data_IF_883019164624
#
_entry.id   IF_883019164624
#
_cell.length_a   1.000
_cell.length_b   1.000
_cell.length_c   1.000
_cell.angle_alpha   90.00
_cell.angle_beta   90.00
_cell.angle_gamma   90.00
#
_symmetry.space_group_name_H-M   'P 1'
#
loop_
_entity.id
_entity.type
_entity.pdbx_description
1 polymer ?
#
# COMPACT_ATOMS: atom_id res chain seq x y z
N UNK A 1 -68.56 6.49 50.48
CA UNK A 1 -67.43 7.03 49.50
C UNK A 1 -67.30 5.75 48.43
N UNK A 2 -67.64 6.00 47.24
CA UNK A 2 -67.35 5.13 46.44
C UNK A 2 -66.13 4.04 45.98
N UNK A 3 -66.82 2.58 45.67
CA UNK A 3 -65.54 1.47 45.46
C UNK A 3 -65.23 1.78 44.15
N UNK A 4 -64.24 2.17 43.62
CA UNK A 4 -63.38 2.52 41.93
C UNK A 4 -63.71 1.56 41.66
N UNK A 5 -64.66 1.40 39.93
CA UNK A 5 -65.00 0.51 39.08
C UNK A 5 -64.08 1.02 38.36
N UNK A 6 -63.04 -0.83 38.11
CA UNK A 6 -61.89 -0.57 37.16
C UNK A 6 -61.27 -2.20 36.73
N UNK A 7 -60.50 -2.52 35.81
CA UNK A 7 -59.98 -3.93 35.45
C UNK A 7 -59.30 -4.76 37.16
N UNK A 8 -59.90 -5.42 37.54
CA UNK A 8 -59.56 -5.90 39.00
C UNK A 8 -58.08 -6.83 38.59
N UNK A 9 -57.70 -7.42 37.26
CA UNK A 9 -56.95 -8.18 37.52
C UNK A 9 -55.36 -7.35 37.25
N UNK A 10 -55.33 -6.38 36.37
CA UNK A 10 -54.39 -5.70 36.63
C UNK A 10 -53.51 -5.33 37.99
N UNK A 11 -54.83 -5.25 38.59
CA UNK A 11 -54.40 -3.93 40.05
C UNK A 11 -54.27 -5.27 41.26
N UNK A 12 -54.52 -6.36 40.74
CA UNK A 12 -54.64 -7.32 41.82
C UNK A 12 -52.92 -7.90 41.44
N UNK A 13 -52.48 -8.26 40.76
CA UNK A 13 -51.13 -8.71 39.95
C UNK A 13 -50.15 -7.16 40.28
N UNK A 14 -50.27 -5.88 39.69
CA UNK A 14 -49.42 -4.78 40.82
C UNK A 14 -49.63 -5.12 42.31
N UNK A 15 -50.33 -5.44 42.98
CA UNK A 15 -50.64 -5.75 44.50
C UNK A 15 -49.55 -6.50 44.55
N UNK A 16 -49.53 -7.94 44.36
CA UNK A 16 -48.51 -9.04 44.23
C UNK A 16 -47.37 -8.94 44.31
N UNK A 17 -46.96 -7.96 42.76
CA UNK A 17 -45.57 -7.62 42.71
C UNK A 17 -45.32 -6.80 43.55
N UNK A 18 -46.10 -5.64 44.20
CA UNK A 18 -46.08 -4.86 45.35
C UNK A 18 -45.57 -5.49 46.10
N UNK A 19 -46.35 -6.00 46.71
CA UNK A 19 -46.02 -7.50 48.17
C UNK A 19 -44.35 -8.17 48.16
N UNK A 20 -44.35 -8.49 47.20
CA UNK A 20 -43.05 -9.08 46.90
C UNK A 20 -42.13 -8.47 46.86
N UNK A 21 -41.57 -7.41 46.07
CA UNK A 21 -40.83 -6.49 46.11
C UNK A 21 -40.70 -5.51 47.64
N UNK A 22 -41.60 -5.47 48.49
CA UNK A 22 -42.00 -5.04 49.80
C UNK A 22 -41.19 -5.84 50.50
N UNK A 23 -41.51 -6.84 50.69
CA UNK A 23 -40.85 -8.55 51.75
C UNK A 23 -39.50 -8.00 50.97
N UNK A 24 -39.01 -7.92 49.87
CA UNK A 24 -37.32 -7.83 49.41
C UNK A 24 -37.09 -6.95 50.10
N UNK A 25 -37.43 -5.65 49.84
CA UNK A 25 -36.74 -4.28 50.33
C UNK A 25 -36.85 -4.51 51.99
N UNK A 26 -37.62 -4.74 52.41
CA UNK A 26 -37.38 -5.29 54.49
C UNK A 26 -36.29 -5.85 54.60
N UNK A 27 -36.07 -7.14 53.31
CA UNK A 27 -35.28 -8.08 53.88
C UNK A 27 -33.82 -7.94 53.84
N UNK A 28 -33.66 -6.53 52.74
CA UNK A 28 -32.29 -5.58 52.81
C UNK A 28 -32.68 -4.67 53.45
N UNK A 29 -33.25 -4.40 53.98
CA UNK A 29 -33.27 -3.11 54.81
C UNK A 29 -32.84 -3.50 56.20
N UNK A 30 -33.67 -4.95 56.72
CA UNK A 30 -32.82 -5.16 57.80
C UNK A 30 -31.38 -6.34 57.67
N UNK A 31 -30.92 -6.36 56.49
CA UNK A 31 -29.16 -6.83 56.02
C UNK A 31 -28.60 -5.73 55.44
N UNK A 32 -28.68 -4.58 55.51
CA UNK A 32 -28.34 -3.38 54.51
C UNK A 32 -26.75 -3.33 54.66
N UNK A 33 -25.63 -3.61 55.42
CA UNK A 33 -24.06 -3.49 55.67
C UNK A 33 -24.10 -4.72 54.84
N UNK A 34 -24.60 -5.70 55.06
CA UNK A 34 -23.94 -6.73 54.73
C UNK A 34 -24.02 -7.30 53.29
N UNK A 35 -25.14 -6.57 52.37
CA UNK A 35 -26.00 -6.70 51.07
C UNK A 35 -24.61 -5.42 50.11
N UNK A 36 -24.47 -4.24 51.11
CA UNK A 36 -23.65 -3.36 50.71
C UNK A 36 -22.31 -3.82 49.93
N UNK A 37 -21.83 -4.84 51.12
CA UNK A 37 -20.60 -5.26 50.86
C UNK A 37 -20.09 -6.44 49.98
N UNK A 38 -20.88 -7.38 50.19
CA UNK A 38 -20.66 -8.52 49.46
C UNK A 38 -21.48 -7.84 48.16
N UNK A 39 -22.44 -7.13 47.72
CA UNK A 39 -22.87 -6.45 46.13
C UNK A 39 -21.47 -6.01 45.70
N UNK A 40 -20.82 -5.10 46.21
CA UNK A 40 -19.64 -4.02 46.02
C UNK A 40 -18.64 -4.98 45.72
N UNK A 41 -18.33 -6.47 46.64
CA UNK A 41 -17.05 -7.17 46.21
C UNK A 41 -17.44 -8.01 44.99
N UNK A 42 -18.97 -8.37 44.89
CA UNK A 42 -19.02 -9.05 43.69
C UNK A 42 -18.75 -8.12 42.28
N UNK A 43 -19.13 -7.05 42.30
CA UNK A 43 -19.46 -5.56 41.07
C UNK A 43 -17.38 -5.53 41.23
N UNK A 44 -17.05 -5.67 41.89
CA UNK A 44 -15.62 -5.16 42.18
C UNK A 44 -14.70 -6.03 41.43
N UNK A 45 -15.42 -7.79 41.76
CA UNK A 45 -14.88 -8.66 41.21
C UNK A 45 -15.02 -8.73 39.36
N UNK A 46 -15.81 -8.58 39.31
CA UNK A 46 -16.45 -8.08 37.43
C UNK A 46 -15.52 -6.96 37.22
N UNK A 47 -15.57 -6.17 37.74
CA UNK A 47 -14.67 -5.01 37.05
C UNK A 47 -13.10 -5.61 37.01
N UNK A 48 -13.17 -6.23 37.85
CA UNK A 48 -11.32 -6.76 37.75
C UNK A 48 -11.10 -7.27 35.95
N UNK A 49 -12.33 -7.96 35.89
CA UNK A 49 -12.05 -8.70 34.59
C UNK A 49 -11.53 -7.92 33.34
N UNK A 50 -11.88 -6.73 33.34
CA UNK A 50 -11.49 -5.51 32.57
C UNK A 50 -10.45 -5.55 32.55
N UNK A 51 -9.23 -5.78 33.15
CA UNK A 51 -8.26 -6.29 32.82
C UNK A 51 -7.34 -7.37 31.18
N UNK A 52 -8.15 -8.00 31.21
CA UNK A 52 -8.06 -9.15 29.80
C UNK A 52 -8.85 -8.15 28.93
N UNK A 53 -9.29 -7.20 29.27
CA UNK A 53 -10.14 -6.46 27.75
C UNK A 53 -9.16 -5.96 26.80
N UNK A 54 -8.88 -6.33 25.50
CA UNK A 54 -8.59 -6.37 24.72
C UNK A 54 -9.53 -5.23 23.23
N UNK A 55 -8.56 -4.42 22.79
CA UNK A 55 -9.22 -3.58 22.12
C UNK A 55 -9.33 -4.29 20.14
N UNK A 56 -10.34 -4.14 19.42
CA UNK A 56 -10.27 -5.09 18.13
C UNK A 56 -10.00 -3.80 17.94
N UNK A 57 -8.63 -3.51 16.68
CA UNK A 57 -8.27 -2.35 15.84
C UNK A 57 -8.00 -3.06 14.34
N UNK A 58 -8.13 -4.51 14.34
CA UNK A 58 -8.16 -4.39 13.07
C UNK A 58 -9.53 -4.38 12.11
N UNK A 59 -9.38 -3.33 10.83
CA UNK A 59 -10.77 -3.03 10.48
C UNK A 59 -11.38 -4.17 9.50
N UNK A 60 -10.67 -5.29 9.03
CA UNK A 60 -11.37 -6.34 8.58
C UNK A 60 -12.06 -6.80 8.96
N UNK A 61 -11.78 -7.22 10.86
CA UNK A 61 -12.86 -8.00 11.43
C UNK A 61 -13.62 -7.21 11.97
N UNK A 62 -13.73 -6.31 12.16
CA UNK A 62 -14.84 -5.23 12.86
C UNK A 62 -16.08 -5.08 11.77
N UNK A 63 -15.76 -5.07 10.26
CA UNK A 63 -16.78 -4.90 9.30
C UNK A 63 -17.20 -6.10 8.56
N UNK A 64 -16.44 -7.10 8.71
CA UNK A 64 -16.85 -8.32 8.07
C UNK A 64 -17.68 -9.23 9.11
N UNK A 65 -18.85 -9.78 8.55
CA UNK A 65 -19.56 -10.62 9.35
C UNK A 65 -19.19 -12.31 9.69
N UNK A 66 -18.89 -12.50 10.58
CA UNK A 66 -18.15 -13.78 11.13
C UNK A 66 -18.80 -15.05 10.61
N UNK A 67 -18.26 -16.23 10.19
CA UNK A 67 -19.52 -16.94 9.76
C UNK A 67 -19.79 -16.60 8.02
N UNK A 68 -20.35 -15.69 7.47
CA UNK A 68 -20.62 -15.26 6.17
C UNK A 68 -19.36 -15.62 5.02
N UNK A 69 -20.22 -15.44 3.61
CA UNK A 69 -18.94 -15.94 2.68
C UNK A 69 -17.80 -15.51 2.42
N UNK A 70 -18.10 -14.02 2.48
CA UNK A 70 -16.75 -13.18 2.80
C UNK A 70 -15.39 -13.40 3.99
N UNK A 71 -16.07 -13.82 5.52
CA UNK A 71 -15.14 -14.43 6.08
C UNK A 71 -14.52 -15.55 5.39
N UNK A 72 -15.58 -16.85 4.72
CA UNK A 72 -14.83 -18.26 4.57
C UNK A 72 -13.71 -17.83 3.01
N UNK A 73 -14.05 -16.69 2.27
CA UNK A 73 -13.29 -16.67 0.81
C UNK A 73 -11.70 -16.48 1.62
N UNK A 74 -11.91 -15.13 2.72
CA UNK A 74 -10.90 -14.35 3.22
C UNK A 74 -10.29 -15.66 4.29
N UNK A 75 -10.94 -16.12 4.72
CA UNK A 75 -10.07 -17.45 5.53
C UNK A 75 -9.29 -18.50 4.44
N UNK A 76 -9.43 -18.54 3.13
CA UNK A 76 -9.27 -19.53 2.13
C UNK A 76 -8.16 -18.79 1.92
N UNK A 77 -8.33 -17.23 1.19
CA UNK A 77 -6.83 -16.79 0.63
C UNK A 77 -5.83 -17.05 1.81
N UNK A 78 -6.04 -16.55 2.94
CA UNK A 78 -5.17 -16.36 4.03
C UNK A 78 -4.19 -17.56 4.41
N UNK A 79 -5.09 -19.24 3.90
CA UNK A 79 -4.96 -20.23 4.29
C UNK A 79 -3.58 -20.47 2.62
N UNK A 80 -3.91 -20.51 1.89
CA UNK A 80 -3.46 -20.29 0.81
C UNK A 80 -2.06 -19.35 0.11
N UNK A 81 -2.19 -18.24 0.46
CA UNK A 81 -1.31 -16.90 0.32
C UNK A 81 -0.45 -16.79 1.29
N UNK A 82 -1.10 -16.78 2.53
CA UNK A 82 -0.36 -15.55 3.37
C UNK A 82 -0.93 -14.70 4.15
N UNK A 83 -1.04 -14.75 5.44
CA UNK A 83 -1.99 -13.61 6.62
C UNK A 83 -2.10 -12.24 5.92
N UNK A 84 -1.44 -11.35 5.27
CA UNK A 84 -1.08 -10.62 4.29
C UNK A 84 -1.52 -10.47 2.95
N UNK A 85 -2.00 -9.38 2.57
CA UNK A 85 -2.14 -8.88 1.32
C UNK A 85 -0.27 -9.08 0.54
N UNK A 86 -0.48 -9.65 -0.57
CA UNK A 86 0.70 -9.71 -1.44
C UNK A 86 1.76 -8.11 -1.59
N UNK A 87 1.01 -7.34 -1.71
CA UNK A 87 1.67 -6.21 -1.58
C UNK A 87 0.63 -5.15 -0.90
N UNK A 88 1.00 -3.97 -0.05
CA UNK A 88 0.52 -3.11 0.98
C UNK A 88 0.74 -1.83 -0.28
N UNK A 89 -0.09 -1.34 -0.63
CA UNK A 89 0.32 0.03 -1.56
C UNK A 89 0.39 1.23 -1.17
N UNK A 90 1.55 2.07 -1.20
CA UNK A 90 1.74 3.31 -0.68
C UNK A 90 1.32 4.44 -1.68
N UNK A 91 0.09 4.98 -1.42
CA UNK A 91 -0.33 6.08 -2.89
C UNK A 91 -0.45 7.70 -1.83
N UNK A 92 0.54 8.48 -3.14
CA UNK A 92 0.26 9.80 -3.31
C UNK A 92 -0.99 10.40 -4.42
N UNK A 93 -1.51 11.08 -4.46
CA UNK A 93 -2.64 11.84 -5.50
C UNK A 93 -2.05 13.43 -5.51
N UNK A 94 -1.91 13.98 -6.54
CA UNK A 94 -2.37 15.09 -6.58
C UNK A 94 -3.19 15.88 -7.36
N UNK A 95 -3.43 16.68 -6.52
CA UNK A 95 -4.99 17.83 -6.95
C UNK A 95 -4.49 19.09 -7.27
N UNK A 96 -4.61 19.92 -8.11
CA UNK A 96 -4.34 21.30 -8.14
C UNK A 96 -5.22 22.01 -6.97
N UNK A 97 -4.68 23.14 -6.81
CA UNK A 97 -5.53 23.69 -5.12
C UNK A 97 -6.64 24.47 -5.45
N UNK A 98 -6.99 24.57 -6.86
CA UNK A 98 -7.92 25.28 -6.87
C UNK A 98 -8.95 24.39 -8.27
N UNK A 99 -10.04 24.22 -7.60
CA UNK A 99 -10.95 23.84 -7.76
C UNK A 99 -11.36 23.81 -9.31
N UNK A 100 -11.46 22.51 -10.69
CA UNK A 100 -11.98 22.61 -12.07
C UNK A 100 -10.30 22.97 -12.61
N UNK A 101 -9.62 23.29 -12.31
CA UNK A 101 -8.01 23.30 -12.74
C UNK A 101 -7.71 22.38 -13.19
N UNK A 102 -7.07 22.10 -14.61
CA UNK A 102 -6.44 21.08 -15.57
C UNK A 102 -4.74 20.36 -14.75
N UNK A 103 -4.76 19.70 -14.49
CA UNK A 103 -3.70 19.01 -14.04
C UNK A 103 -2.50 18.41 -15.34
N UNK A 104 -3.45 18.22 -16.05
CA UNK A 104 -3.04 17.70 -17.11
C UNK A 104 -1.43 18.88 -18.09
N UNK A 105 -0.66 19.36 -17.11
CA UNK A 105 0.37 20.50 -18.03
C UNK A 105 1.56 19.96 -17.52
N UNK A 106 2.44 20.44 -17.93
CA UNK A 106 4.08 19.98 -17.67
C UNK A 106 4.68 20.41 -16.35
N UNK A 107 3.93 21.76 -15.91
CA UNK A 107 4.31 22.10 -14.69
C UNK A 107 3.99 21.28 -13.47
N UNK A 108 2.46 20.83 -13.65
CA UNK A 108 1.87 20.01 -12.68
C UNK A 108 2.79 18.29 -12.77
N UNK A 109 3.17 18.02 -13.42
CA UNK A 109 3.61 16.76 -13.86
C UNK A 109 6.18 16.75 -13.22
N UNK A 110 5.98 18.28 -13.49
CA UNK A 110 7.29 18.34 -13.04
C UNK A 110 7.24 18.59 -11.11
N UNK A 111 6.15 18.84 -11.50
CA UNK A 111 5.64 19.18 -9.51
C UNK A 111 5.43 17.65 -8.96
N UNK A 112 4.84 16.41 -9.45
CA UNK A 112 4.97 15.16 -9.65
C UNK A 112 6.28 14.62 -9.70
N UNK A 113 6.98 14.93 -10.28
CA UNK A 113 8.28 14.02 -10.30
C UNK A 113 9.22 14.31 -9.05
N UNK A 114 9.15 15.82 -8.85
CA UNK A 114 9.80 16.26 -7.34
C UNK A 114 9.39 15.88 -6.36
N UNK A 115 7.75 15.69 -6.12
CA UNK A 115 7.57 14.93 -5.13
C UNK A 115 7.61 13.29 -5.38
N UNK A 116 7.85 12.67 -6.50
CA UNK A 116 7.90 11.29 -6.37
C UNK A 116 9.09 10.87 -6.12
N UNK A 117 10.19 11.81 -6.54
CA UNK A 117 11.77 11.64 -6.37
C UNK A 117 12.12 11.51 -5.06
N UNK A 118 11.66 12.74 -4.52
CA UNK A 118 11.89 13.04 -3.30
C UNK A 118 11.36 11.87 -1.94
N UNK A 119 10.12 11.40 -2.48
CA UNK A 119 9.71 10.51 -1.53
C UNK A 119 10.25 9.27 -1.91
N UNK A 120 10.69 8.77 -3.10
CA UNK A 120 11.81 7.49 -3.73
C UNK A 120 13.16 7.42 -2.77
N UNK A 121 13.50 8.58 -2.55
CA UNK A 121 15.04 8.58 -1.72
C UNK A 121 14.82 8.86 -0.49
N UNK A 122 13.58 8.54 0.01
CA UNK A 122 13.25 8.51 1.48
C UNK A 122 14.16 7.24 2.33
N UNK A 123 14.86 7.07 3.01
CA UNK A 123 15.44 6.17 3.92
C UNK A 123 15.21 6.24 5.33
N UNK A 124 15.59 4.80 6.13
CA UNK A 124 15.19 4.79 7.61
C UNK A 124 15.93 4.06 7.63
N UNK A 125 16.87 4.28 8.69
CA UNK A 125 18.39 3.63 9.59
C UNK A 125 17.69 2.71 10.72
N UNK A 126 18.24 1.29 10.80
CA UNK A 126 17.43 0.82 11.82
C UNK A 126 18.31 -0.45 11.58
N UNK A 127 18.13 -1.21 12.99
CA UNK A 127 19.65 -2.40 13.22
C UNK A 127 20.45 -2.53 12.64
N UNK A 128 21.54 -1.49 12.70
CA UNK A 128 22.64 -1.04 11.62
C UNK A 128 22.47 -1.06 10.25
N UNK A 129 21.51 -0.63 9.57
CA UNK A 129 21.53 -0.58 8.52
C UNK A 129 20.54 0.01 7.99
N UNK A 130 21.01 0.40 6.53
CA UNK A 130 20.03 2.15 6.15
C UNK A 130 19.11 1.29 5.14
N UNK A 131 17.61 1.17 5.68
CA UNK A 131 16.94 0.57 4.79
C UNK A 131 16.37 2.38 3.43
N UNK A 132 16.31 1.25 2.48
CA UNK A 132 15.79 2.48 1.24
C UNK A 132 14.42 1.56 0.59
N UNK A 133 13.97 2.80 -0.34
CA UNK A 133 12.82 1.87 -1.65
C UNK A 133 13.37 0.46 -2.08
N UNK A 134 14.38 0.11 -2.51
CA UNK A 134 14.78 -0.71 -3.69
C UNK A 134 15.06 -2.04 -2.77
N UNK A 135 14.94 -1.45 -0.71
CA UNK A 135 14.73 -2.80 -0.14
C UNK A 135 13.83 -3.21 0.25
N UNK A 136 13.17 -2.10 0.13
CA UNK A 136 11.55 -2.60 0.86
C UNK A 136 10.18 -2.41 -0.52
N UNK A 137 10.23 -2.20 -1.70
CA UNK A 137 9.75 -2.00 -2.88
C UNK A 137 9.60 -3.59 -3.08
N UNK A 138 8.41 -4.06 -3.49
CA UNK A 138 7.57 -5.65 -4.39
C UNK A 138 8.23 -5.10 -5.45
N UNK A 139 9.11 -6.47 -5.69
CA UNK A 139 9.04 -6.68 -6.89
C UNK A 139 8.62 -7.98 -7.72
N UNK A 140 8.07 -8.17 -8.30
CA UNK A 140 7.12 -9.68 -8.98
C UNK A 140 7.72 -10.27 -10.17
N UNK A 141 8.10 -11.59 -9.48
CA UNK A 141 9.05 -12.78 -9.96
C UNK A 141 10.66 -12.88 -10.00
N UNK A 142 11.41 -13.26 -8.97
CA UNK A 142 12.99 -13.48 -9.08
C UNK A 142 13.04 -13.89 -10.46
N UNK A 143 13.85 -13.86 -11.07
CA UNK A 143 14.56 -14.62 -12.29
C UNK A 143 15.95 -15.15 -11.57
N UNK A 144 16.58 -16.19 -11.18
CA UNK A 144 17.83 -16.92 -11.50
C UNK A 144 17.85 -17.01 -12.37
N UNK A 145 18.92 -17.04 -12.85
CA UNK A 145 20.03 -17.16 -14.64
C UNK A 145 21.01 -17.97 -13.87
N UNK A 146 21.61 -19.03 -14.70
CA UNK A 146 22.94 -19.55 -14.79
C UNK A 146 24.06 -18.61 -14.75
N UNK A 147 24.18 -17.48 -15.27
CA UNK A 147 25.10 -16.68 -15.61
C UNK A 147 25.17 -15.32 -14.58
N UNK A 148 26.52 -15.76 -13.77
CA UNK A 148 25.87 -15.08 -12.49
C UNK A 148 27.18 -13.44 -12.93
N UNK A 149 27.53 -12.74 -14.00
CA UNK A 149 27.54 -11.70 -14.72
C UNK A 149 26.40 -11.04 -15.12
N UNK A 150 25.40 -11.65 -15.68
CA UNK A 150 23.92 -11.53 -15.93
C UNK A 150 23.50 -11.32 -14.68
N UNK A 151 23.23 -12.04 -13.31
CA UNK A 151 22.56 -11.80 -12.43
C UNK A 151 22.56 -10.89 -11.60
N UNK A 152 23.82 -10.46 -11.89
CA UNK A 152 24.04 -9.34 -10.92
C UNK A 152 23.63 -8.47 -11.31
N UNK A 153 23.49 -7.95 -12.86
CA UNK A 153 22.57 -6.84 -13.49
C UNK A 153 20.91 -6.81 -13.28
N UNK A 154 20.33 -8.04 -13.42
CA UNK A 154 19.40 -8.08 -13.18
C UNK A 154 18.74 -8.15 -11.63
N UNK A 155 19.81 -8.57 -10.76
CA UNK A 155 19.26 -7.80 -9.51
C UNK A 155 19.23 -6.47 -9.05
N UNK A 156 19.97 -6.05 -9.64
CA UNK A 156 19.91 -4.60 -9.27
C UNK A 156 19.48 -3.55 -9.71
N UNK A 157 19.10 -4.25 -11.23
CA UNK A 157 18.09 -3.26 -12.16
C UNK A 157 16.90 -3.57 -12.24
N UNK A 158 16.58 -4.79 -11.72
CA UNK A 158 15.08 -5.67 -11.59
C UNK A 158 13.84 -4.02 -10.85
N UNK A 159 12.90 -3.94 -11.77
CA UNK A 159 12.64 -2.57 -11.39
C UNK A 159 11.55 -2.99 -10.37
N UNK A 160 11.69 -1.98 -9.25
CA UNK A 160 10.32 -1.96 -8.38
C UNK A 160 9.45 -1.97 -8.62
N UNK A 161 7.87 -2.20 -9.03
CA UNK A 161 6.77 -2.22 -9.35
C UNK A 161 6.36 -0.98 -8.40
N UNK A 162 6.22 0.44 -9.41
CA UNK A 162 5.97 1.93 -9.41
C UNK A 162 4.70 2.15 -10.53
N UNK A 163 3.76 1.95 -9.89
CA UNK A 163 2.44 2.48 -10.79
C UNK A 163 2.62 4.17 -10.85
N UNK A 164 3.06 4.80 -11.54
CA UNK A 164 2.71 6.40 -12.10
C UNK A 164 2.73 6.89 -13.45
N UNK A 165 1.70 8.05 -13.26
CA UNK A 165 1.67 8.64 -15.20
C UNK A 165 3.14 9.05 -15.68
N UNK A 166 4.09 8.85 -14.76
CA UNK A 166 5.25 9.75 -15.27
C UNK A 166 6.37 8.68 -15.68
N UNK A 167 5.96 6.89 -15.45
CA UNK A 167 6.07 6.06 -16.53
C UNK A 167 6.36 6.09 -18.06
N UNK A 168 4.98 7.18 -18.54
CA UNK A 168 5.03 7.56 -20.02
C UNK A 168 6.27 8.17 -20.08
N UNK A 169 7.01 8.95 -19.85
CA UNK A 169 8.28 10.01 -19.48
C UNK A 169 9.03 9.23 -19.39
N UNK A 170 10.96 9.66 -20.20
CA UNK A 170 11.85 9.11 -19.21
C UNK A 170 12.11 9.23 -18.25
N UNK A 171 11.50 10.30 -17.46
CA UNK A 171 11.80 10.56 -16.00
C UNK A 171 11.14 9.46 -14.74
N UNK A 172 10.17 8.73 -15.23
CA UNK A 172 10.01 7.27 -14.64
C UNK A 172 10.62 6.57 -14.50
N UNK A 173 12.37 6.45 -15.17
CA UNK A 173 13.58 6.15 -14.81
C UNK A 173 14.10 6.51 -13.47
N UNK A 174 14.03 7.99 -13.46
CA UNK A 174 14.64 8.62 -12.32
C UNK A 174 14.07 8.12 -11.12
N UNK A 175 12.75 7.38 -10.75
CA UNK A 175 12.14 7.06 -10.05
C UNK A 175 12.91 6.03 -9.27
N UNK A 176 13.53 4.88 -10.38
CA UNK A 176 14.24 3.31 -10.12
C UNK A 176 15.68 3.59 -9.40
N UNK A 177 15.44 3.59 -8.51
CA UNK A 177 17.35 3.83 -7.60
C UNK A 177 18.48 2.51 -8.06
N UNK A 178 17.98 1.33 -8.91
CA UNK A 178 18.91 0.10 -9.37
C UNK A 178 19.80 0.76 -10.15
N UNK A 179 21.20 0.26 -9.34
CA UNK A 179 22.28 0.82 -10.30
C UNK A 179 23.34 -0.32 -10.71
N UNK A 180 23.20 -0.61 -12.03
CA UNK A 180 24.77 -1.96 -11.92
C UNK A 180 25.67 -0.97 -12.33
N UNK A 181 27.04 -1.80 -11.81
CA UNK A 181 28.41 -1.37 -11.57
C UNK A 181 28.82 -2.00 -12.87
N UNK A 182 29.36 -1.92 -13.95
CA UNK A 182 30.13 -2.35 -14.90
C UNK A 182 31.26 -1.73 -15.24
N UNK A 183 32.41 -2.81 -15.87
CA UNK A 183 34.17 -2.68 -15.20
C UNK A 183 33.58 -1.39 -17.12
N UNK A 184 34.65 -0.60 -17.44
CA UNK A 184 34.69 0.39 -18.60
C UNK A 184 33.38 1.26 -18.88
N UNK A 185 32.46 0.94 -18.13
CA UNK A 185 31.25 2.23 -18.39
C UNK A 185 30.73 2.58 -16.85
N UNK A 186 29.61 3.98 -16.95
CA UNK A 186 29.68 4.31 -16.41
C UNK A 186 28.37 3.54 -15.50
N UNK A 187 27.94 4.06 -14.08
CA UNK A 187 26.97 3.13 -13.13
C UNK A 187 25.91 3.59 -14.63
N UNK A 188 25.63 1.87 -14.41
CA UNK A 188 24.30 1.93 -15.38
C UNK A 188 22.82 1.76 -14.24
N UNK A 189 22.01 2.72 -14.95
CA UNK A 189 20.77 2.87 -14.59
C UNK A 189 19.61 2.89 -15.37
N UNK A 190 18.54 2.71 -15.17
CA UNK A 190 17.33 2.61 -16.49
C UNK A 190 17.03 4.23 -17.09
N UNK A 191 17.72 5.41 -16.21
CA UNK A 191 18.54 6.65 -16.61
C UNK A 191 19.49 6.57 -18.09
N UNK A 192 20.00 5.90 -17.93
CA UNK A 192 20.96 5.87 -19.44
C UNK A 192 21.22 4.56 -19.91
N UNK A 193 20.34 3.54 -19.47
CA UNK A 193 20.23 2.30 -20.04
C UNK A 193 19.28 1.67 -21.52
N UNK A 194 19.78 1.51 -22.33
CA UNK A 194 19.06 0.99 -23.63
C UNK A 194 19.26 -1.10 -23.85
N UNK A 195 18.53 -1.21 -23.07
CA UNK A 195 18.55 -2.86 -22.92
C UNK A 195 18.57 -3.64 -24.47
N UNK A 196 18.73 -3.07 -25.61
CA UNK A 196 18.96 -3.24 -27.36
C UNK A 196 20.05 -2.97 -27.18
N UNK A 197 20.56 -1.71 -27.65
CA UNK A 197 21.98 -1.66 -27.84
C UNK A 197 22.98 -2.55 -26.65
N UNK A 198 22.64 -2.89 -25.63
CA UNK A 198 23.49 -3.12 -24.97
C UNK A 198 23.32 -4.68 -25.19
N UNK A 199 22.40 -5.11 -25.49
CA UNK A 199 22.90 -6.84 -25.99
C UNK A 199 23.74 -7.05 -27.08
N UNK A 200 23.12 -5.59 -28.26
CA UNK A 200 24.14 -5.81 -29.31
C UNK A 200 25.58 -5.59 -29.26
N UNK A 201 26.16 -4.38 -27.87
CA UNK A 201 27.23 -4.46 -27.39
C UNK A 201 27.91 -5.88 -26.92
N UNK A 202 27.12 -6.87 -26.08
CA UNK A 202 27.72 -8.10 -25.96
C UNK A 202 27.58 -9.13 -27.28
N UNK A 203 27.25 -9.39 -28.23
CA UNK A 203 27.04 -9.65 -29.11
C UNK A 203 28.74 -9.43 -29.90
N UNK A 204 28.97 -8.36 -30.18
CA UNK A 204 30.53 -7.62 -30.96
C UNK A 204 31.10 -8.54 -30.04
N UNK A 205 31.02 -8.66 -28.69
CA UNK A 205 32.59 -9.46 -27.86
C UNK A 205 32.21 -10.89 -27.43
N UNK A 206 30.89 -11.26 -28.42
CA UNK A 206 30.76 -12.65 -28.75
C UNK A 206 30.44 -13.73 -27.31
N UNK A 207 29.76 -12.88 -26.95
CA UNK A 207 28.74 -13.28 -25.42
C UNK A 207 27.80 -13.90 -26.03
N UNK A 208 27.23 -14.70 -25.36
CA UNK A 208 25.91 -15.54 -25.66
C UNK A 208 25.19 -14.72 -24.77
N UNK A 209 23.75 -14.28 -25.57
CA UNK A 209 22.66 -13.53 -25.22
C UNK A 209 21.27 -13.82 -25.62
N UNK A 210 21.49 -15.19 -26.50
CA UNK A 210 19.98 -15.32 -26.78
C UNK A 210 18.84 -15.54 -26.26
N UNK A 211 18.81 -16.27 -25.26
CA UNK A 211 17.79 -15.89 -23.85
C UNK A 211 17.35 -14.97 -22.94
N UNK A 212 17.99 -13.94 -23.64
CA UNK A 212 18.02 -12.46 -22.53
C UNK A 212 17.04 -11.75 -23.63
N UNK A 213 18.15 -11.70 -25.39
CA UNK A 213 17.03 -11.46 -26.15
C UNK A 213 15.33 -11.72 -26.47
N UNK A 214 15.56 -12.95 -26.35
CA UNK A 214 14.34 -13.85 -26.04
C UNK A 214 13.44 -13.04 -25.25
N UNK A 215 13.92 -13.32 -23.96
CA UNK A 215 12.83 -12.38 -22.92
C UNK A 215 12.65 -11.08 -22.91
N UNK A 216 13.38 -10.36 -23.29
CA UNK A 216 13.08 -8.60 -23.66
C UNK A 216 12.25 -8.53 -24.44
N UNK A 217 12.67 -9.30 -25.79
CA UNK A 217 11.04 -9.21 -27.16
C UNK A 217 10.10 -9.64 -26.76
N UNK A 218 9.73 -10.76 -25.87
CA UNK A 218 8.68 -11.09 -25.66
C UNK A 218 8.12 -10.53 -24.38
N UNK A 219 8.79 -9.68 -23.25
CA UNK A 219 8.34 -8.61 -22.94
C UNK A 219 7.81 -7.47 -23.49
N UNK A 220 8.32 -7.48 -24.43
CA UNK A 220 8.58 -5.79 -25.42
C UNK A 220 8.59 -4.66 -24.61
N UNK A 221 10.18 -4.96 -24.04
CA UNK A 221 10.42 -3.96 -23.37
C UNK A 221 11.11 -2.68 -24.15
N UNK A 222 11.71 -3.47 -25.20
CA UNK A 222 12.30 -2.34 -26.24
C UNK A 222 13.56 -1.40 -25.90
N UNK A 223 13.69 -0.32 -26.09
CA UNK A 223 14.62 0.76 -25.90
C UNK A 223 14.73 1.31 -24.53
N UNK A 224 13.44 0.32 -23.89
CA UNK A 224 13.64 0.78 -22.37
C UNK A 224 12.76 2.20 -21.92
N UNK A 225 13.61 3.37 -21.59
CA UNK A 225 13.01 4.53 -21.25
C UNK A 225 13.52 5.46 -22.45
N UNK A 226 14.39 5.15 -22.94
CA UNK A 226 15.42 5.89 -24.53
C UNK A 226 14.72 6.80 -24.93
N UNK A 227 13.64 5.64 -25.46
CA UNK A 227 12.39 5.71 -27.14
C UNK A 227 11.18 6.66 -25.87
N UNK A 228 11.27 7.15 -25.00
CA UNK A 228 10.14 7.89 -24.36
C UNK A 228 10.31 9.52 -24.40
N UNK A 229 9.03 10.01 -24.11
CA UNK A 229 9.54 11.76 -24.10
C UNK A 229 10.17 11.94 -22.94
N UNK A 230 10.84 12.89 -23.20
CA UNK A 230 11.26 13.75 -21.85
C UNK A 230 10.47 14.76 -21.23
N UNK A 231 9.69 15.05 -20.35
CA UNK A 231 9.14 15.94 -19.98
C UNK A 231 9.99 17.56 -19.85
N UNK A 232 11.08 17.36 -19.48
CA UNK A 232 11.70 18.59 -20.07
C UNK A 232 13.18 18.06 -20.96
N UNK A 233 13.00 18.54 -22.34
CA UNK A 233 14.06 18.52 -22.71
C UNK A 233 15.33 19.11 -22.74
N UNK A 234 15.40 20.39 -21.95
CA UNK A 234 16.34 20.80 -21.31
C UNK A 234 17.28 20.22 -20.24
N UNK A 235 16.82 19.43 -20.05
CA UNK A 235 17.62 18.46 -19.05
C UNK A 235 18.85 17.75 -19.48
N UNK A 236 20.38 18.11 -19.02
CA UNK A 236 21.56 17.47 -19.75
C UNK A 236 21.62 15.93 -20.01
N UNK A 237 21.00 15.43 -19.36
CA UNK A 237 20.68 13.75 -18.72
C UNK A 237 19.49 12.93 -19.66
N UNK A 238 18.89 14.10 -20.28
CA UNK A 238 17.84 13.32 -21.27
C UNK A 238 18.53 13.30 -22.36
N UNK A 239 17.92 11.80 -23.00
CA UNK A 239 18.68 10.71 -23.92
C UNK A 239 18.28 11.78 -25.17
N UNK A 240 19.83 11.58 -25.94
CA UNK A 240 19.36 12.12 -27.66
C UNK A 240 18.80 11.54 -28.64
N UNK A 241 17.90 10.42 -28.18
CA UNK A 241 17.06 9.49 -29.18
C UNK A 241 15.94 10.03 -28.62
N UNK A 242 15.13 10.61 -27.10
CA UNK A 242 14.09 10.27 -26.74
C UNK A 242 13.28 11.48 -28.07
N UNK A 243 11.97 11.44 -28.53
CA UNK A 243 11.60 12.25 -29.86
C UNK A 243 11.29 13.76 -29.35
N UNK A 244 11.52 14.04 -28.31
CA UNK A 244 10.78 15.68 -28.28
C UNK A 244 12.68 16.42 -27.92
N UNK A 245 14.02 15.43 -27.90
CA UNK A 245 15.05 16.13 -27.40
C UNK A 245 15.58 17.46 -27.96
N UNK A 246 15.25 17.48 -29.04
CA UNK A 246 15.60 19.17 -30.00
C UNK A 246 14.11 19.21 -30.30
N UNK A 247 13.06 19.07 -29.81
CA UNK A 247 11.57 19.92 -30.30
C UNK A 247 11.46 20.99 -29.39
N UNK A 248 11.30 21.93 -29.95
CA UNK A 248 10.93 23.54 -29.18
C UNK A 248 9.23 23.51 -29.14
N UNK A 249 8.57 22.75 -29.59
CA UNK A 249 7.02 22.50 -29.04
C UNK A 249 6.48 22.28 -27.83
N UNK A 250 5.91 22.63 -27.34
CA UNK A 250 5.49 22.35 -26.31
C UNK A 250 4.68 20.62 -26.34
N UNK A 251 4.85 19.71 -24.94
CA UNK A 251 4.90 18.80 -25.04
C UNK A 251 2.67 18.49 -24.67
N UNK A 252 2.17 17.44 -25.69
CA UNK A 252 0.60 17.73 -25.19
C UNK A 252 0.59 16.47 -24.08
N UNK A 253 0.31 16.69 -23.03
CA UNK A 253 1.03 15.67 -22.02
C UNK A 253 -0.92 14.63 -21.93
N UNK A 254 -1.91 15.42 -22.59
CA UNK A 254 -3.14 14.46 -22.29
C UNK A 254 -2.91 13.69 -23.36
N UNK A 255 -2.17 14.46 -24.81
CA UNK A 255 -1.99 12.78 -26.02
C UNK A 255 -1.12 11.74 -25.18
N UNK A 256 0.18 12.28 -24.64
CA UNK A 256 1.07 11.06 -24.18
C UNK A 256 0.28 10.37 -23.05
N UNK A 257 -0.06 10.86 -22.19
CA UNK A 257 -0.82 10.01 -21.15
C UNK A 257 -2.61 9.38 -21.64
N UNK A 258 -2.90 9.24 -23.05
CA UNK A 258 -3.80 8.39 -24.09
C UNK A 258 -3.67 6.62 -23.78
N UNK A 259 -5.05 6.67 -23.50
CA UNK A 259 -4.72 4.57 -22.52
C UNK A 259 -5.72 4.15 -23.46
#
# INVERSE_FOLDING_TARGET
MGKATGRKAPLWLRAKFQRLLFKLGCYIQKNCGKFLVVGLLIFGAFAVGLKAANLETNVEELWVEVGGRVSRELNYTRQKIGEEAMFNPQLMIQTPKEEGANVLTTEALLQHLDSALQASRVHVYMYNRQWKLEHLCYKSGELITETGYMDQIIEYLYPCLIITPLDCFWEGAKLQSGTAYLLGKPPLRWTNFDPLEFLEELKKINYQVDSWEEMLNKAEVGHGYMDRPCLNPADPDCPATAPNKNSTKPLDVALVLNG
#
